data_IF_648017315181
#
_entry.id   IF_648017315181
#
_cell.length_a   1.000
_cell.length_b   1.000
_cell.length_c   1.000
_cell.angle_alpha   90.00
_cell.angle_beta   90.00
_cell.angle_gamma   90.00
#
_symmetry.space_group_name_H-M   'P 1'
#
loop_
_entity.id
_entity.type
_entity.pdbx_description
1 polymer ?
#
# COMPACT_ATOMS: atom_id res chain seq x y z
N UNK A 1 -31.37 7.27 0.65
CA UNK A 1 -30.71 8.85 1.10
C UNK A 1 -29.24 8.51 0.17
N UNK A 2 -29.11 9.50 -0.17
CA UNK A 2 -27.76 9.59 -1.11
C UNK A 2 -26.28 10.11 -0.31
N UNK A 3 -25.63 9.12 -0.28
CA UNK A 3 -24.37 9.69 1.25
C UNK A 3 -23.74 10.39 0.02
N UNK A 4 -22.68 11.15 0.40
CA UNK A 4 -21.29 12.00 -0.55
C UNK A 4 -20.91 10.76 -0.89
N UNK A 5 -20.11 10.55 -2.47
CA UNK A 5 -19.63 9.55 -2.78
C UNK A 5 -18.07 9.73 -1.61
N UNK A 6 -17.60 11.33 -1.22
CA UNK A 6 -16.22 11.23 -0.50
C UNK A 6 -16.92 10.30 0.69
N UNK A 7 -17.99 10.52 1.72
CA UNK A 7 -18.31 9.87 3.00
C UNK A 7 -17.93 8.84 2.45
N UNK A 8 -18.69 7.67 2.19
CA UNK A 8 -18.72 6.65 1.58
C UNK A 8 -17.17 6.08 1.20
N UNK A 9 -16.67 6.61 0.79
CA UNK A 9 -15.55 5.92 0.53
C UNK A 9 -14.57 5.85 1.76
N UNK A 10 -14.93 6.86 2.43
CA UNK A 10 -14.25 7.03 4.01
C UNK A 10 -14.74 6.04 5.21
N UNK A 11 -15.81 5.90 4.71
CA UNK A 11 -16.22 4.69 5.94
C UNK A 11 -15.76 3.41 4.74
N UNK A 12 -15.53 3.24 3.61
CA UNK A 12 -15.00 1.51 3.23
C UNK A 12 -13.38 2.17 3.09
N UNK A 13 -12.42 3.13 3.60
CA UNK A 13 -11.37 3.01 4.01
C UNK A 13 -11.35 2.06 4.78
N UNK A 14 -11.96 2.75 6.01
CA UNK A 14 -11.91 1.95 7.78
C UNK A 14 -11.92 0.16 7.02
N UNK A 15 -13.10 -0.11 6.42
CA UNK A 15 -13.42 -1.40 6.51
C UNK A 15 -11.70 -2.21 5.52
N UNK A 16 -11.38 -1.83 4.15
CA UNK A 16 -10.81 -2.41 3.57
C UNK A 16 -9.22 -2.25 3.69
N UNK A 17 -8.83 -1.40 4.94
CA UNK A 17 -7.07 -1.28 5.33
C UNK A 17 -6.44 -2.56 5.60
N UNK A 18 -5.98 -2.67 5.27
CA UNK A 18 -5.66 -4.00 4.53
C UNK A 18 -4.17 -4.62 5.35
N UNK A 19 -4.00 -5.47 6.03
CA UNK A 19 -2.59 -5.56 6.91
C UNK A 19 -2.05 -6.96 6.26
N UNK A 20 -2.98 -7.07 4.87
CA UNK A 20 -1.54 -7.71 3.69
C UNK A 20 -2.29 -7.86 2.13
N UNK A 21 -1.68 -8.11 1.49
CA UNK A 21 -1.28 -8.05 0.34
C UNK A 21 -1.55 -9.55 -0.54
N UNK A 22 -2.31 -9.44 -1.66
CA UNK A 22 -2.11 -10.78 -2.50
C UNK A 22 -0.45 -10.44 -3.66
N UNK A 23 0.37 -11.12 -3.80
CA UNK A 23 1.08 -10.95 -4.78
C UNK A 23 1.54 -12.50 -5.62
N UNK A 24 1.92 -12.37 -7.16
CA UNK A 24 2.84 -13.20 -7.46
C UNK A 24 4.13 -13.60 -7.66
N UNK A 25 4.30 -14.48 -7.14
CA UNK A 25 6.06 -14.57 -6.99
C UNK A 25 6.26 -15.05 -8.75
N UNK A 26 7.73 -15.04 -8.45
CA UNK A 26 8.65 -15.59 -9.71
C UNK A 26 8.27 -16.88 -10.25
N UNK A 27 7.43 -17.68 -9.57
CA UNK A 27 6.98 -19.29 -10.16
C UNK A 27 5.69 -18.84 -10.29
N UNK A 28 5.10 -18.22 -10.29
CA UNK A 28 3.89 -17.70 -10.64
C UNK A 28 2.53 -18.20 -9.99
N UNK A 29 3.11 -18.01 -8.47
CA UNK A 29 2.08 -19.03 -7.69
C UNK A 29 1.62 -17.17 -6.50
N UNK A 30 0.50 -17.81 -6.19
CA UNK A 30 -0.29 -16.27 -5.84
C UNK A 30 0.34 -16.44 -3.92
N UNK A 31 0.66 -15.68 -3.50
CA UNK A 31 1.16 -15.46 -2.41
C UNK A 31 0.27 -14.49 -1.22
N UNK A 32 0.00 -14.57 -0.21
CA UNK A 32 -0.81 -13.51 0.62
C UNK A 32 0.86 -12.71 1.94
N UNK A 33 0.83 -11.58 1.67
CA UNK A 33 2.21 -11.17 2.03
C UNK A 33 1.37 -10.14 3.56
N UNK A 34 1.46 -10.16 4.69
CA UNK A 34 1.13 -9.60 5.87
C UNK A 34 1.92 -8.60 6.33
N UNK A 35 1.34 -7.54 6.95
CA UNK A 35 2.31 -5.96 7.21
C UNK A 35 2.54 -6.35 8.62
N UNK A 36 3.63 -6.12 8.88
CA UNK A 36 4.40 -5.40 8.10
C UNK A 36 5.36 -6.26 7.15
N UNK A 37 5.47 -5.97 5.85
CA UNK A 37 6.33 -6.31 4.88
C UNK A 37 7.56 -5.48 4.53
N UNK A 38 9.04 -5.87 4.01
CA UNK A 38 9.49 -4.76 3.33
C UNK A 38 9.72 -4.63 1.86
N UNK A 39 9.66 -3.69 1.67
CA UNK A 39 9.61 -2.98 0.23
C UNK A 39 10.89 -2.00 -0.15
N UNK A 40 11.42 -2.04 -1.22
CA UNK A 40 12.36 -1.19 -1.87
C UNK A 40 11.57 0.06 -2.62
N UNK A 41 12.09 1.08 -1.80
CA UNK A 41 12.15 2.25 -2.55
C UNK A 41 12.18 2.75 -4.41
N UNK A 42 11.47 2.46 -5.66
CA UNK A 42 12.15 2.79 -6.74
C UNK A 42 12.35 3.96 -7.34
N UNK A 43 11.65 5.20 -5.95
CA UNK A 43 11.78 6.33 -6.90
C UNK A 43 12.39 7.58 -5.80
N UNK A 44 12.46 8.27 -6.20
CA UNK A 44 13.40 9.21 -4.82
C UNK A 44 12.28 10.79 -4.86
N UNK A 45 11.96 10.31 -3.08
CA UNK A 45 11.43 11.19 -2.24
C UNK A 45 12.27 12.27 -1.24
N UNK A 46 11.42 12.97 -0.73
CA UNK A 46 12.52 14.02 0.33
C UNK A 46 12.88 13.27 1.61
N UNK A 47 12.07 12.37 1.93
CA UNK A 47 12.47 11.39 3.16
C UNK A 47 12.63 9.86 3.16
N UNK A 48 12.62 9.79 1.74
CA UNK A 48 13.18 8.33 1.69
C UNK A 48 13.79 8.19 0.23
N UNK A 49 14.86 7.25 0.03
CA UNK A 49 15.96 7.57 -0.66
C UNK A 49 15.51 6.42 -1.82
N UNK A 50 16.05 6.52 -3.52
CA UNK A 50 15.89 5.22 -3.78
C UNK A 50 17.12 4.00 -4.09
N UNK A 51 16.19 3.15 -4.07
CA UNK A 51 16.93 1.77 -3.56
C UNK A 51 17.05 1.63 -2.27
N UNK A 52 16.29 2.32 -1.21
CA UNK A 52 16.23 1.81 0.30
C UNK A 52 14.88 1.30 0.59
N UNK A 53 15.41 0.15 1.96
CA UNK A 53 14.47 -0.63 2.14
C UNK A 53 13.62 -0.13 3.26
N UNK A 54 11.70 0.22 3.40
CA UNK A 54 11.37 0.38 3.68
C UNK A 54 10.40 -0.92 4.23
N UNK A 55 9.56 -0.66 5.78
CA UNK A 55 8.38 -1.20 6.29
C UNK A 55 7.73 -0.68 5.45
N UNK A 56 6.52 -1.34 5.33
CA UNK A 56 5.00 -1.19 4.84
C UNK A 56 4.48 -1.61 6.15
N UNK A 57 3.74 -0.34 6.82
CA UNK A 57 3.42 -1.23 7.78
C UNK A 57 1.50 -1.17 7.56
N UNK A 58 0.72 -0.75 6.65
CA UNK A 58 -0.53 -1.24 6.24
C UNK A 58 -0.61 -0.78 4.30
N UNK A 59 -1.60 -1.23 4.17
CA UNK A 59 -1.85 -1.30 2.91
C UNK A 59 -3.28 -0.33 2.78
N UNK A 60 -3.55 0.72 2.10
CA UNK A 60 -4.78 1.29 2.08
C UNK A 60 -5.29 1.48 0.88
N UNK A 61 -6.44 1.93 0.62
CA UNK A 61 -7.32 2.20 -0.86
C UNK A 61 -7.55 3.87 -0.18
N UNK A 62 -7.25 4.73 -1.72
CA UNK A 62 -7.53 5.88 -1.24
C UNK A 62 -9.04 6.39 -1.64
N UNK A 63 -9.79 7.66 -1.91
CA UNK A 63 -10.89 7.81 -2.24
C UNK A 63 -11.08 7.73 -3.78
N UNK A 64 -9.43 7.90 -4.51
CA UNK A 64 -9.76 7.57 -6.12
C UNK A 64 -9.75 6.00 -6.20
N UNK A 65 -9.81 5.32 -5.18
CA UNK A 65 -9.25 3.34 -5.56
C UNK A 65 -8.17 3.66 -6.09
N UNK A 66 -6.87 4.43 -5.74
CA UNK A 66 -5.84 3.62 -5.84
C UNK A 66 -5.61 3.26 -4.73
N UNK A 67 -4.43 2.08 -4.62
CA UNK A 67 -3.42 1.43 -3.61
C UNK A 67 -2.30 2.46 -3.07
N UNK A 68 -2.65 2.39 -1.79
CA UNK A 68 -1.14 2.80 -1.29
C UNK A 68 -0.67 1.90 -0.28
N UNK A 69 1.11 2.41 0.29
CA UNK A 69 0.96 2.09 1.05
C UNK A 69 1.55 3.18 2.37
N UNK A 70 1.34 2.34 3.74
CA UNK A 70 1.48 3.06 5.04
C UNK A 70 3.10 2.69 4.85
N UNK A 71 3.75 4.08 4.84
CA UNK A 71 5.45 4.10 5.68
C UNK A 71 5.60 5.05 6.44
N UNK A 72 6.10 5.07 7.46
CA UNK A 72 6.41 6.05 8.86
C UNK A 72 5.75 7.00 8.61
N UNK A 73 4.39 6.29 9.22
CA UNK A 73 2.89 7.23 8.87
C UNK A 73 2.23 7.94 7.91
N UNK A 74 3.39 7.60 6.59
CA UNK A 74 2.59 8.56 5.04
C UNK A 74 2.18 7.77 4.83
N UNK A 75 1.34 7.98 3.67
CA UNK A 75 0.72 7.31 2.47
C UNK A 75 1.53 7.43 1.26
N UNK A 76 2.19 6.37 0.01
CA UNK A 76 2.26 6.43 -0.75
C UNK A 76 2.31 5.79 -1.70
N UNK A 77 1.99 5.75 -2.80
CA UNK A 77 1.68 4.70 -4.55
C UNK A 77 2.74 3.94 -4.22
N UNK A 78 1.93 2.47 -4.48
CA UNK A 78 2.55 0.91 -4.62
C UNK A 78 3.43 1.31 -5.33
N UNK A 79 2.85 2.02 -6.81
CA UNK A 79 3.64 2.27 -8.04
C UNK A 79 5.23 2.35 -7.74
N UNK A 80 5.46 3.37 -6.62
CA UNK A 80 6.89 4.09 -6.45
C UNK A 80 7.58 2.44 -5.72
N UNK A 81 7.08 1.46 -5.27
CA UNK A 81 7.69 0.43 -4.47
C UNK A 81 8.30 -1.00 -4.79
N UNK A 82 8.93 -1.56 -4.75
CA UNK A 82 8.93 -3.18 -5.15
C UNK A 82 8.91 -3.95 -3.81
N UNK A 83 8.09 -5.01 -4.26
CA UNK A 83 8.16 -5.72 -2.61
C UNK A 83 9.41 -6.49 -2.73
N UNK A 84 9.93 -6.84 -1.56
CA UNK A 84 10.85 -8.07 -1.02
C UNK A 84 10.29 -9.42 -1.41
N UNK A 85 10.95 -10.38 -1.76
CA UNK A 85 9.94 -11.81 -1.71
C UNK A 85 10.77 -12.62 -1.49
#
# INVERSE_FOLDING_TARGET
>A
MVMDNGDYLKELLKWVSSDSILVIDQKGALRRIYCPFEAICIAVFPDINRGEKVAVEAVKITVTLKEVYIIKGKAYFIIFFRIIL
#
